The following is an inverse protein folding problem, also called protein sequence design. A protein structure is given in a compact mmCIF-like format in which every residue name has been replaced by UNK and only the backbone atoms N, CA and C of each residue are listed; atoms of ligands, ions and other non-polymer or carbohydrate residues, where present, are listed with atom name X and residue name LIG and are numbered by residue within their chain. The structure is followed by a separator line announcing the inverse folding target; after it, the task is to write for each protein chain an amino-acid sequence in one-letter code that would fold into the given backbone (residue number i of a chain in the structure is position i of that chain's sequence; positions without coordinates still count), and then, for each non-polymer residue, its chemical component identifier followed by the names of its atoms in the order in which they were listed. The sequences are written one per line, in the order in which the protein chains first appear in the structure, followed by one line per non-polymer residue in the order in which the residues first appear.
data_IF_587503346311
#
_entry.id   IF_587503346311
#
_cell.length_a   1.000
_cell.length_b   1.000
_cell.length_c   1.000
_cell.angle_alpha   90.00
_cell.angle_beta   90.00
_cell.angle_gamma   90.00
#
_symmetry.space_group_name_H-M   'P 1'
#
loop_
_entity.id
_entity.type
_entity.pdbx_description
1 polymer ?
#
# COMPACT_ATOMS: atom_id res chain seq x y z
N UNK A 1 26.29 -25.83 48.10
CA UNK A 1 25.28 -24.52 47.60
C UNK A 1 24.92 -25.79 46.77
N UNK A 2 23.44 -25.21 45.67
CA UNK A 2 22.56 -25.67 44.96
C UNK A 2 22.39 -24.58 44.16
N UNK A 3 23.00 -25.70 42.57
CA UNK A 3 22.85 -24.98 41.40
C UNK A 3 21.60 -24.95 41.14
N UNK A 4 21.01 -23.14 40.84
CA UNK A 4 20.22 -23.15 40.33
C UNK A 4 20.15 -23.05 38.31
N UNK A 5 19.57 -23.54 37.39
CA UNK A 5 18.85 -24.27 36.54
C UNK A 5 18.49 -23.07 35.85
N UNK A 6 18.57 -21.92 34.64
CA UNK A 6 18.11 -20.90 34.22
C UNK A 6 17.70 -21.55 33.17
N UNK A 7 16.01 -22.06 32.75
CA UNK A 7 15.65 -22.59 31.50
C UNK A 7 15.32 -21.25 30.45
N UNK A 8 16.12 -20.90 29.86
CA UNK A 8 15.84 -19.73 29.01
C UNK A 8 14.81 -20.62 27.63
N UNK A 9 13.59 -20.29 28.06
CA UNK A 9 11.98 -20.44 26.89
C UNK A 9 12.88 -19.15 25.74
N UNK A 10 13.64 -19.70 24.52
CA UNK A 10 13.72 -19.09 23.84
C UNK A 10 11.47 -18.77 23.28
N UNK A 11 10.91 -17.93 23.63
CA UNK A 11 9.71 -17.30 23.01
C UNK A 11 10.01 -16.43 21.90
N UNK A 12 9.85 -17.66 20.84
CA UNK A 12 9.66 -17.15 19.02
C UNK A 12 9.36 -15.93 19.11
N UNK A 13 9.67 -14.65 19.06
CA UNK A 13 9.28 -13.30 18.83
C UNK A 13 8.30 -13.99 16.63
N UNK A 14 6.40 -13.96 16.41
CA UNK A 14 6.07 -13.88 15.94
C UNK A 14 6.44 -12.26 15.22
N UNK A 15 7.04 -12.81 14.33
CA UNK A 15 7.55 -11.40 13.51
C UNK A 15 6.30 -11.17 12.61
N UNK A 16 5.78 -9.74 13.35
CA UNK A 16 4.90 -8.94 12.53
C UNK A 16 4.89 -8.87 11.21
N UNK A 17 4.37 -9.65 10.04
CA UNK A 17 4.63 -9.24 9.15
C UNK A 17 3.92 -7.76 9.00
N UNK A 18 4.38 -6.89 8.27
CA UNK A 18 4.56 -5.47 8.25
C UNK A 18 2.86 -5.42 7.09
N UNK A 19 1.86 -5.29 7.84
CA UNK A 19 0.78 -5.12 7.11
C UNK A 19 0.64 -3.29 7.05
N UNK A 20 1.61 -3.20 5.98
CA UNK A 20 1.42 -1.80 5.42
C UNK A 20 0.27 -1.30 5.10
N UNK A 21 -0.57 -0.05 5.94
CA UNK A 21 -1.90 0.31 6.01
C UNK A 21 -1.47 1.80 5.26
N UNK A 22 -2.08 1.75 3.70
CA UNK A 22 -2.20 3.21 3.41
C UNK A 22 -2.71 3.51 2.58
N UNK A 23 -2.87 4.60 2.39
CA UNK A 23 -3.95 5.21 1.14
C UNK A 23 -3.28 6.43 0.68
N UNK A 24 -4.30 6.45 -0.33
CA UNK A 24 -4.09 7.74 -1.49
C UNK A 24 -4.31 6.82 -3.02
N UNK A 25 -3.83 7.91 -3.75
CA UNK A 25 -4.18 7.26 -5.25
C UNK A 25 -2.80 6.25 -5.94
N UNK A 26 -3.54 5.30 -6.90
CA UNK A 26 -2.63 4.44 -7.21
C UNK A 26 -2.09 4.68 -8.71
N UNK A 27 -1.29 5.49 -9.19
CA UNK A 27 -0.25 5.72 -10.19
C UNK A 27 -0.60 4.26 -11.56
N UNK A 28 -0.26 4.21 -12.60
CA UNK A 28 -0.81 3.46 -13.75
C UNK A 28 1.04 3.57 -14.31
N UNK A 29 1.97 3.14 -13.81
CA UNK A 29 4.08 3.49 -14.08
C UNK A 29 3.76 4.82 -14.05
N UNK A 30 4.43 5.63 -15.03
CA UNK A 30 4.61 6.93 -15.22
C UNK A 30 3.44 7.61 -16.13
N UNK A 31 2.25 6.81 -16.68
CA UNK A 31 1.52 7.26 -17.63
C UNK A 31 0.75 8.45 -17.49
N UNK A 32 0.74 9.34 -16.07
CA UNK A 32 -0.08 10.19 -15.39
C UNK A 32 -1.39 9.38 -15.32
N UNK A 33 -1.76 8.06 -15.37
CA UNK A 33 -2.83 7.60 -15.31
C UNK A 33 -3.36 7.27 -14.02
N UNK A 34 -4.30 6.71 -13.30
CA UNK A 34 -4.42 6.14 -11.91
C UNK A 34 -5.51 5.10 -11.76
N UNK A 35 -5.41 4.00 -11.16
CA UNK A 35 -6.36 3.42 -10.72
C UNK A 35 -7.74 3.66 -10.00
N UNK A 36 -8.86 3.64 -10.78
CA UNK A 36 -10.11 4.20 -11.05
C UNK A 36 -11.60 3.35 -10.83
N UNK A 37 -12.34 3.55 -9.91
CA UNK A 37 -13.32 2.57 -10.22
C UNK A 37 -14.47 3.56 -10.78
N UNK A 38 -15.33 3.03 -11.84
CA UNK A 38 -16.48 3.99 -12.54
C UNK A 38 -17.14 4.10 -12.06
N UNK A 39 -17.96 3.20 -11.06
CA UNK A 39 -19.05 3.91 -9.99
C UNK A 39 -18.79 3.47 -8.43
N UNK A 40 -19.71 4.18 -7.67
CA UNK A 40 -19.83 3.25 -5.94
C UNK A 40 -20.93 2.39 -6.31
N UNK A 41 -20.92 1.36 -6.96
CA UNK A 41 -21.73 0.22 -6.87
C UNK A 41 -21.43 -1.07 -7.02
N UNK A 42 -21.74 -2.70 -6.82
CA UNK A 42 -21.27 -3.68 -7.11
C UNK A 42 -20.84 -3.95 -8.72
N UNK A 43 -19.88 -4.72 -8.88
CA UNK A 43 -18.95 -4.97 -10.32
C UNK A 43 -18.73 -3.84 -10.55
N UNK A 44 -18.70 -2.58 -10.63
CA UNK A 44 -18.04 -1.44 -11.30
C UNK A 44 -16.97 -2.12 -11.58
N UNK A 45 -16.35 -1.22 -12.87
CA UNK A 45 -15.33 -1.76 -13.40
C UNK A 45 -14.45 -0.59 -13.37
N UNK A 46 -13.25 -1.65 -13.24
CA UNK A 46 -12.04 -1.02 -12.27
C UNK A 46 -10.99 -0.22 -14.10
N UNK A 47 -10.57 0.95 -14.03
CA UNK A 47 -10.02 1.41 -15.57
C UNK A 47 -8.71 2.31 -14.70
N UNK A 48 -8.47 2.21 -15.83
CA UNK A 48 -7.03 3.78 -15.81
C UNK A 48 -8.02 4.93 -16.11
N UNK A 49 -7.66 5.67 -15.36
CA UNK A 49 -8.44 7.15 -15.17
C UNK A 49 -7.53 8.56 -14.76
N UNK A 50 -7.99 9.34 -15.08
CA UNK A 50 -7.20 10.61 -14.57
C UNK A 50 -6.91 10.55 -13.04
N UNK A 51 -5.84 11.28 -12.15
CA UNK A 51 -5.82 11.12 -11.04
C UNK A 51 -6.60 12.05 -10.36
N UNK A 52 -7.51 12.12 -10.60
CA UNK A 52 -8.29 13.13 -9.85
C UNK A 52 -8.63 13.74 -8.26
N UNK A 53 -8.18 12.59 -7.82
CA UNK A 53 -8.09 12.77 -6.25
C UNK A 53 -9.34 13.05 -5.95
N UNK A 54 -10.64 12.63 -6.28
CA UNK A 54 -12.02 11.97 -5.79
C UNK A 54 -11.72 10.95 -5.56
N UNK A 55 -13.10 10.70 -5.01
CA UNK A 55 -13.19 9.50 -3.96
C UNK A 55 -13.34 8.13 -5.00
N UNK A 56 -13.35 7.95 -5.66
CA UNK A 56 -12.70 7.17 -6.89
C UNK A 56 -11.95 6.55 -7.48
N UNK A 57 -11.00 7.64 -7.14
CA UNK A 57 -9.41 7.42 -7.22
C UNK A 57 -8.41 6.99 -5.86
N UNK A 58 -9.33 7.54 -5.25
CA UNK A 58 -8.58 7.06 -3.37
C UNK A 58 -8.43 5.75 -2.94
N UNK A 59 -7.71 4.87 -3.22
CA UNK A 59 -7.85 3.61 -2.72
C UNK A 59 -6.96 3.57 -1.22
N UNK A 60 -7.60 2.28 -0.55
CA UNK A 60 -6.42 2.17 0.71
C UNK A 60 -6.02 0.43 0.50
N UNK A 61 -5.00 -0.13 0.93
CA UNK A 61 -4.39 -0.70 0.94
C UNK A 61 -4.49 -1.31 2.52
N UNK A 62 -5.23 -2.65 3.04
CA UNK A 62 -5.45 -2.97 4.62
C UNK A 62 -5.73 -4.72 4.56
N UNK A 63 -4.54 -5.14 5.32
CA UNK A 63 -4.59 -6.51 5.32
C UNK A 63 -4.60 -7.35 5.01
N UNK A 64 -4.39 -6.73 3.68
CA UNK A 64 -4.66 -7.62 2.04
C UNK A 64 -5.47 -7.33 1.32
N UNK A 65 -6.23 -6.57 1.35
CA UNK A 65 -7.42 -5.96 0.53
C UNK A 65 -7.00 -4.67 0.00
N UNK A 66 -7.24 -4.20 -1.21
CA UNK A 66 -7.45 -3.26 -2.06
C UNK A 66 -8.53 -2.58 -1.49
N UNK A 67 -9.10 -1.52 -0.68
CA UNK A 67 -10.43 -1.01 -0.51
C UNK A 67 -10.37 0.85 -1.40
N UNK A 68 -11.88 0.69 -1.52
CA UNK A 68 -12.10 2.17 -1.70
C UNK A 68 -13.97 2.49 -1.48
N UNK A 69 -14.32 3.40 -1.36
CA UNK A 69 -15.39 4.11 -0.85
C UNK A 69 -15.76 3.26 0.45
N UNK A 70 -14.86 2.83 1.33
CA UNK A 70 -15.15 2.56 2.20
C UNK A 70 -15.05 1.15 2.58
N UNK A 71 -15.99 0.60 1.96
CA UNK A 71 -16.43 -0.85 2.03
C UNK A 71 -16.41 -1.74 0.48
N UNK A 72 -15.87 -1.27 -0.62
CA UNK A 72 -15.49 -1.87 -1.65
C UNK A 72 -13.91 -2.38 -1.88
N UNK A 73 -14.26 -3.76 -2.48
CA UNK A 73 -12.79 -4.10 -2.37
C UNK A 73 -12.27 -4.27 -4.01
N UNK A 74 -10.98 -4.50 -4.40
CA UNK A 74 -10.84 -4.72 -5.43
C UNK A 74 -11.22 -5.94 -5.79
N UNK A 75 -11.92 -7.18 -6.75
CA UNK A 75 -12.55 -7.73 -6.94
C UNK A 75 -11.49 -8.47 -8.27
N UNK A 76 -11.36 -9.78 -8.59
CA UNK A 76 -11.39 -10.54 -9.38
C UNK A 76 -13.09 -11.19 -9.69
N UNK A 77 -13.40 -10.49 -11.09
CA UNK A 77 -14.58 -10.52 -11.25
C UNK A 77 -14.72 -12.38 -11.14
N UNK A 78 -15.75 -12.45 -10.77
CA UNK A 78 -16.24 -13.86 -10.35
C UNK A 78 -15.21 -14.81 -10.24
N UNK A 79 -14.12 -14.58 -9.95
CA UNK A 79 -12.76 -14.93 -9.36
C UNK A 79 -11.85 -16.43 -9.89
N UNK A 80 -12.60 -15.46 -11.58
CA UNK A 80 -11.74 -16.48 -13.00
C UNK A 80 -10.72 -16.06 -12.54
N UNK A 81 -9.74 -17.37 -12.82
CA UNK A 81 -8.34 -17.28 -12.68
C UNK A 81 -7.68 -17.48 -14.20
N UNK A 82 -8.26 -16.41 -15.10
CA UNK A 82 -7.88 -16.68 -16.24
C UNK A 82 -7.28 -15.18 -16.69
N UNK A 83 -5.83 -15.10 -17.78
CA UNK A 83 -5.44 -13.77 -18.30
C UNK A 83 -6.61 -13.22 -18.95
N UNK A 84 -6.48 -12.13 -18.51
CA UNK A 84 -7.58 -11.03 -19.05
C UNK A 84 -8.69 -11.20 -18.19
N UNK A 85 -9.04 -11.71 -17.37
CA UNK A 85 -9.83 -11.21 -16.21
C UNK A 85 -10.07 -10.25 -16.14
N UNK A 86 -11.36 -9.53 -16.17
CA UNK A 86 -11.30 -7.73 -16.10
C UNK A 86 -11.76 -7.99 -14.07
N UNK A 87 -11.24 -6.72 -13.68
CA UNK A 87 -11.33 -6.15 -12.45
C UNK A 87 -12.30 -5.47 -12.28
N UNK A 88 -13.08 -5.60 -10.92
CA UNK A 88 -14.26 -5.05 -10.49
C UNK A 88 -13.80 -4.43 -8.73
N UNK A 89 -15.05 -3.51 -8.19
CA UNK A 89 -15.36 -3.87 -7.43
C UNK A 89 -16.11 -3.82 -6.94
N UNK A 90 -16.40 -5.08 -5.71
CA UNK A 90 -17.67 -5.40 -4.42
C UNK A 90 -17.33 -5.14 -3.81
N UNK A 91 -18.34 -5.27 -2.51
CA UNK A 91 -18.39 -5.42 -1.44
C UNK A 91 -17.69 -6.18 -0.36
N UNK A 92 -16.89 -5.83 0.19
CA UNK A 92 -15.59 -6.33 0.75
C UNK A 92 -16.45 -7.97 2.05
N UNK A 93 -15.61 -8.97 1.90
CA UNK A 93 -15.98 -9.94 2.26
C UNK A 93 -14.67 -10.66 2.95
N UNK A 94 -14.93 -10.84 4.35
CA UNK A 94 -13.88 -11.31 5.21
C UNK A 94 -13.28 -12.42 4.65
N UNK A 95 -11.97 -13.11 4.21
CA UNK A 95 -11.53 -13.67 4.10
C UNK A 95 -11.98 -14.57 2.68
N UNK A 96 -12.88 -13.71 1.61
CA UNK A 96 -12.88 -13.70 0.21
C UNK A 96 -11.49 -13.61 -0.81
N UNK A 97 -10.84 -14.82 -1.44
CA UNK A 97 -9.82 -14.97 -1.89
C UNK A 97 -10.12 -14.05 -3.00
N UNK A 98 -10.98 -13.84 -3.74
CA UNK A 98 -10.82 -12.69 -4.85
C UNK A 98 -10.81 -11.42 -4.75
N UNK A 99 -10.38 -11.01 -3.41
CA UNK A 99 -10.57 -10.09 -2.89
C UNK A 99 -9.10 -10.05 -2.26
N UNK A 100 -8.22 -10.16 -2.25
CA UNK A 100 -6.59 -11.19 -1.41
C UNK A 100 -5.75 -10.42 -2.38
N UNK A 101 -4.44 -9.33 -2.09
CA UNK A 101 -3.68 -8.86 -3.00
C UNK A 101 -2.41 -8.43 -1.84
N UNK A 102 -1.50 -8.69 -2.48
CA UNK A 102 -0.38 -7.89 -1.88
C UNK A 102 0.63 -6.98 -2.98
N UNK A 103 1.36 -6.14 -2.01
CA UNK A 103 1.80 -4.98 -2.86
C UNK A 103 3.71 -5.16 -2.43
N UNK A 104 4.24 -5.34 -3.36
CA UNK A 104 5.47 -5.32 -3.85
C UNK A 104 6.32 -5.35 -5.05
N UNK A 105 7.46 -4.36 -4.66
CA UNK A 105 7.70 -3.68 -6.36
C UNK A 105 7.44 -2.77 -7.15
N UNK A 106 6.28 -2.52 -6.65
CA UNK A 106 5.15 -1.94 -7.64
C UNK A 106 3.89 -2.66 -8.40
N UNK A 107 3.92 -3.41 -7.52
CA UNK A 107 2.81 -4.93 -8.39
C UNK A 107 1.88 -5.04 -7.12
N UNK A 108 0.63 -5.19 -7.86
CA UNK A 108 -0.41 -5.81 -7.20
C UNK A 108 -0.18 -6.61 -7.44
N UNK A 109 -0.36 -8.21 -6.32
CA UNK A 109 -0.53 -9.34 -7.14
C UNK A 109 -1.65 -10.01 -6.31
N UNK A 110 -2.69 -10.91 -7.37
CA UNK A 110 -3.84 -11.59 -6.39
C UNK A 110 -2.41 -12.95 -5.27
N UNK A 111 -3.63 -12.25 -4.04
CA UNK A 111 -2.54 -13.56 -3.33
C UNK A 111 -3.22 -14.97 -3.21
N UNK A 112 -2.41 -15.58 -3.65
CA UNK A 112 -2.60 -17.16 -4.05
C UNK A 112 -2.19 -17.55 -5.45
N UNK A 113 -1.96 -16.65 -6.11
CA UNK A 113 -1.83 -17.28 -7.36
C UNK A 113 -0.76 -16.23 -8.11
N UNK A 114 -0.65 -16.53 -9.64
CA UNK A 114 0.49 -15.96 -10.34
C UNK A 114 0.26 -14.99 -11.07
N UNK A 115 -1.08 -13.99 -10.47
CA UNK A 115 -1.30 -13.21 -11.65
C UNK A 115 -1.58 -12.06 -10.98
N UNK A 116 -1.10 -10.65 -11.49
CA UNK A 116 -1.20 -9.80 -11.24
C UNK A 116 -1.92 -8.53 -11.86
N UNK A 117 -2.02 -7.12 -11.19
CA UNK A 117 -2.74 -6.10 -11.79
C UNK A 117 -2.30 -5.39 -13.44
N UNK A 118 -2.86 -5.71 -14.48
CA UNK A 118 -2.52 -5.37 -15.44
C UNK A 118 -3.46 -4.81 -16.42
N UNK A 119 -2.41 -3.20 -16.95
CA UNK A 119 -3.48 -2.68 -17.55
C UNK A 119 -3.58 -3.13 -19.01
N UNK A 120 -5.14 -3.32 -19.51
CA UNK A 120 -5.36 -4.08 -20.68
C UNK A 120 -4.64 -3.63 -21.92
N UNK A 121 -3.59 -4.51 -22.18
CA UNK A 121 -2.93 -4.04 -23.46
C UNK A 121 -1.83 -3.06 -23.33
N UNK A 122 -1.42 -2.78 -22.64
CA UNK A 122 -0.73 -1.26 -22.03
C UNK A 122 -1.09 -0.34 -22.41
N UNK A 123 -2.34 0.00 -22.53
CA UNK A 123 -3.17 1.37 -23.34
C UNK A 123 -3.51 1.99 -22.00
N UNK A 124 -2.83 3.23 -21.71
CA UNK A 124 -2.64 4.21 -20.99
C UNK A 124 -4.08 5.19 -21.27
N UNK A 125 -5.06 5.00 -21.40
CA UNK A 125 -6.50 5.83 -22.06
C UNK A 125 -7.53 5.88 -21.04
N UNK A 126 -7.97 6.75 -20.95
CA UNK A 126 -9.60 6.62 -19.86
C UNK A 126 -10.08 5.81 -20.35
N UNK A 127 -10.64 4.98 -19.00
CA UNK A 127 -11.38 4.01 -19.56
C UNK A 127 -11.07 2.88 -19.83
N UNK A 128 -10.24 2.46 -19.96
CA UNK A 128 -9.54 1.31 -20.42
C UNK A 128 -9.55 0.50 -19.41
N UNK A 129 -10.14 -0.80 -19.58
CA UNK A 129 -9.91 -1.58 -18.45
C UNK A 129 -8.84 -2.73 -17.76
N UNK A 130 -8.95 -2.87 -16.06
CA UNK A 130 -7.88 -3.54 -16.04
C UNK A 130 -8.28 -4.74 -15.02
N UNK A 131 -7.05 -5.57 -15.84
CA UNK A 131 -7.24 -6.98 -15.96
C UNK A 131 -6.60 -7.32 -14.87
N UNK A 132 -6.07 -9.08 -14.60
CA UNK A 132 -5.10 -9.86 -14.33
C UNK A 132 -4.40 -10.57 -15.87
N UNK A 133 -3.57 -10.64 -15.31
CA UNK A 133 -2.48 -11.73 -16.18
C UNK A 133 -1.56 -11.65 -15.36
N UNK A 134 -0.67 -13.29 -15.73
CA UNK A 134 0.74 -13.42 -15.34
C UNK A 134 1.30 -12.49 -15.13
N UNK A 135 2.40 -12.63 -14.06
CA UNK A 135 2.99 -11.39 -13.33
C UNK A 135 4.34 -11.86 -14.37
N UNK A 136 4.61 -10.71 -14.77
CA UNK A 136 5.73 -10.27 -15.51
C UNK A 136 6.96 -9.29 -15.18
N UNK A 137 8.12 -9.96 -14.19
CA UNK A 137 8.92 -8.62 -13.79
C UNK A 137 9.14 -7.22 -14.60
N UNK A 138 9.24 -6.12 -14.33
CA UNK A 138 9.49 -5.05 -15.00
C UNK A 138 8.57 -4.65 -16.12
N UNK A 139 7.64 -4.99 -15.81
CA UNK A 139 6.78 -4.96 -17.31
C UNK A 139 5.65 -3.68 -16.75
N UNK A 140 5.79 -2.89 -18.18
CA UNK A 140 5.53 -1.22 -17.99
C UNK A 140 4.01 -1.17 -17.07
N UNK A 141 3.19 -2.33 -17.88
CA UNK A 141 1.50 -2.41 -17.55
C UNK A 141 1.11 -2.89 -16.80
N UNK A 142 2.18 -3.78 -15.75
CA UNK A 142 2.30 -4.18 -14.32
C UNK A 142 2.58 -3.48 -13.25
N UNK A 143 2.91 -1.70 -13.65
CA UNK A 143 3.68 -1.12 -12.78
C UNK A 143 2.66 -0.26 -12.02
N UNK A 144 2.09 -0.49 -10.64
CA UNK A 144 0.98 0.57 -10.12
C UNK A 144 1.88 0.90 -8.74
N UNK A 145 1.82 2.85 -8.61
CA UNK A 145 2.77 2.82 -7.88
C UNK A 145 1.82 3.68 -6.96
N UNK A 146 1.65 3.02 -5.55
CA UNK A 146 1.18 3.93 -4.58
C UNK A 146 1.52 5.28 -4.25
N UNK A 147 0.95 6.53 -4.11
CA UNK A 147 0.77 7.70 -4.22
C UNK A 147 0.39 8.19 -2.18
N UNK A 148 1.18 7.50 -1.45
CA UNK A 148 1.37 7.48 -0.29
C UNK A 148 0.78 8.75 0.28
N UNK A 149 -1.09 8.99 0.92
CA UNK A 149 -0.65 9.60 1.83
C UNK A 149 -0.77 8.76 3.48
N UNK A 150 0.18 9.40 4.13
CA UNK A 150 0.38 9.10 5.50
C UNK A 150 -0.61 8.64 6.40
N UNK A 151 -1.03 7.53 7.08
CA UNK A 151 -2.48 8.21 8.05
C UNK A 151 -1.95 8.98 9.38
N UNK A 152 -0.75 9.61 9.13
CA UNK A 152 -0.60 10.39 10.61
C UNK A 152 -0.94 11.81 10.19
N UNK A 153 -1.35 12.12 9.40
CA UNK A 153 -1.80 13.49 9.57
C UNK A 153 -3.42 13.44 8.44
N UNK A 154 -4.61 13.60 9.26
CA UNK A 154 -5.93 13.77 9.11
C UNK A 154 -6.49 14.98 8.67
N UNK A 155 -5.39 15.88 8.36
CA UNK A 155 -5.78 17.15 7.84
C UNK A 155 -5.16 17.82 6.13
N UNK A 156 -5.31 17.13 5.55
CA UNK A 156 -4.82 17.68 4.09
C UNK A 156 -6.17 17.26 3.02
N UNK A 157 -7.51 17.45 2.41
CA UNK A 157 -8.16 17.38 1.42
C UNK A 157 -7.61 17.90 0.32
N UNK A 158 -6.39 16.81 -0.61
CA UNK A 158 -5.91 17.80 -1.46
C UNK A 158 -6.77 17.98 -2.70
N UNK A 159 -7.42 18.30 -3.00
CA UNK A 159 -7.73 19.16 -4.80
C UNK A 159 -8.41 20.54 -4.34
N UNK A 160 -8.62 21.42 -5.35
CA UNK A 160 -7.39 21.61 -6.49
C UNK A 160 -6.89 23.01 -6.61
N UNK A 161 -5.88 22.63 -6.73
CA UNK A 161 -4.53 23.93 -6.83
C UNK A 161 -3.60 24.47 -5.40
N UNK A 162 -2.93 23.39 -4.84
CA UNK A 162 -1.79 23.72 -3.76
C UNK A 162 -0.69 23.01 -4.46
N UNK A 163 0.22 24.26 -4.20
CA UNK A 163 1.93 24.24 -4.73
C UNK A 163 2.28 23.15 -4.28
N UNK A 164 3.36 22.20 -4.97
CA UNK A 164 4.26 21.39 -4.94
C UNK A 164 5.03 21.53 -3.32
N UNK A 165 4.73 20.71 -2.60
CA UNK A 165 5.50 20.40 -0.69
C UNK A 165 6.54 20.51 -1.46
N UNK A 166 7.58 21.38 -1.17
CA UNK A 166 8.95 21.14 -1.52
C UNK A 166 9.99 19.54 -1.50
N UNK A 167 10.36 19.42 -2.31
CA UNK A 167 11.70 18.83 -1.89
C UNK A 167 12.30 18.98 -0.60
N UNK A 168 12.31 18.04 -0.02
CA UNK A 168 12.99 18.17 1.96
C UNK A 168 14.46 18.25 1.27
N UNK A 169 14.80 19.21 0.93
CA UNK A 169 17.13 19.61 0.77
C UNK A 169 17.38 18.73 1.50
N UNK A 170 18.17 17.98 1.38
CA UNK A 170 19.04 17.34 2.39
C UNK A 170 19.82 17.40 3.24
N UNK A 171 19.25 18.80 3.90
CA UNK A 171 20.03 19.40 5.21
C UNK A 171 19.26 19.05 6.91
N UNK A 172 18.36 18.77 6.43
CA UNK A 172 17.35 18.37 7.98
C UNK A 172 18.51 16.86 8.62
N UNK A 173 19.07 17.63 9.82
CA UNK A 173 20.00 16.97 10.66
C UNK A 173 19.53 16.42 11.95
N UNK A 174 18.22 16.64 11.72
CA UNK A 174 17.35 16.25 13.06
C UNK A 174 16.14 15.66 12.79
N UNK A 175 16.19 14.14 13.00
CA UNK A 175 14.55 13.05 13.16
C UNK A 175 14.13 13.03 14.18
N UNK A 176 13.22 13.38 14.53
CA UNK A 176 11.82 13.18 15.89
C UNK A 176 11.15 12.12 15.68
N UNK A 177 11.76 11.56 16.58
CA UNK A 177 10.58 10.37 16.85
C UNK A 177 9.70 10.18 18.07
N UNK A 178 8.34 10.25 17.87
CA UNK A 178 7.73 9.91 18.79
C UNK A 178 6.86 8.74 18.71
N UNK A 179 6.99 8.08 20.28
CA UNK A 179 6.32 6.49 20.08
C UNK A 179 4.70 7.08 21.20
N UNK A 180 3.77 6.22 21.05
CA UNK A 180 2.72 6.14 21.98
C UNK A 180 2.45 5.43 23.08
N UNK A 181 1.79 5.11 23.99
CA UNK A 181 1.87 3.85 24.47
C UNK A 181 1.07 2.77 23.78
N UNK A 182 2.45 2.27 23.42
CA UNK A 182 2.10 0.38 22.76
C UNK A 182 3.74 -0.31 22.82
N UNK A 183 3.87 -1.06 22.39
CA UNK A 183 5.01 -2.25 21.89
C UNK A 183 6.33 -1.49 21.03
N UNK A 184 7.20 -2.04 21.29
CA UNK A 184 8.63 -1.80 20.90
C UNK A 184 8.26 -0.80 19.12
N UNK A 185 8.44 0.10 19.06
CA UNK A 185 8.70 0.65 17.46
C UNK A 185 10.26 0.75 17.12
N UNK A 186 10.07 -0.08 16.12
CA UNK A 186 11.52 -0.09 15.21
C UNK A 186 11.57 1.04 13.70
N UNK A 187 12.44 2.24 14.07
CA UNK A 187 13.14 3.06 12.95
C UNK A 187 13.86 2.29 12.29
N UNK A 188 14.36 2.71 10.79
CA UNK A 188 15.15 2.63 10.63
C UNK A 188 15.58 4.47 9.64
N UNK A 189 16.86 4.79 9.80
CA UNK A 189 17.11 5.71 9.51
C UNK A 189 18.78 5.36 8.56
N UNK A 190 18.26 5.95 7.14
CA UNK A 190 19.39 5.60 5.99
C UNK A 190 20.19 7.03 5.35
N UNK A 191 20.33 7.63 6.14
CA UNK A 191 21.02 9.29 6.34
C UNK A 191 22.06 9.61 7.31
N UNK A 192 22.56 10.69 7.11
CA UNK A 192 23.78 11.03 8.31
C UNK A 192 23.13 11.60 9.16
N UNK A 193 22.95 11.09 10.37
CA UNK A 193 21.75 12.20 11.07
C UNK A 193 22.57 12.45 12.20
N UNK A 194 22.64 13.61 12.96
CA UNK A 194 23.61 14.21 13.64
C UNK A 194 22.79 13.63 15.11
N UNK A 195 22.07 13.86 15.66
CA UNK A 195 20.52 14.15 16.86
C UNK A 195 19.92 13.22 16.27
N UNK A 196 19.54 12.17 17.05
CA UNK A 196 18.07 11.34 17.51
C UNK A 196 17.30 11.77 18.70
N UNK A 197 16.37 12.38 18.82
CA UNK A 197 15.28 12.90 19.89
C UNK A 197 14.38 11.52 19.92
N UNK A 198 14.22 11.37 21.20
CA UNK A 198 13.13 10.15 21.45
C UNK A 198 12.40 10.98 22.63
N UNK A 199 11.07 10.70 22.63
CA UNK A 199 10.61 11.60 23.73
C UNK A 199 9.29 10.91 24.54
N UNK A 200 9.85 9.41 24.64
CA UNK A 200 8.83 8.82 25.43
C UNK A 200 9.16 7.30 25.67
N UNK A 201 8.95 6.56 26.57
CA UNK A 201 9.63 4.88 26.55
C UNK A 201 8.51 3.54 26.69
N UNK A 202 9.33 2.59 25.86
CA UNK A 202 10.45 2.21 25.57
C UNK A 202 11.04 2.24 24.40
N UNK A 203 11.87 2.74 23.53
CA UNK A 203 12.32 2.86 22.33
C UNK A 203 13.51 2.25 22.24
N UNK A 204 13.17 0.93 20.92
CA UNK A 204 14.78 0.30 20.62
C UNK A 204 15.27 1.44 19.64
N UNK A 205 16.11 2.23 19.29
CA UNK A 205 16.69 2.70 17.99
C UNK A 205 17.87 1.88 17.17
N UNK A 206 17.79 1.68 16.40
CA UNK A 206 18.79 0.77 15.74
C UNK A 206 18.98 1.86 15.11
N UNK A 207 20.28 2.77 14.61
CA UNK A 207 21.13 3.10 13.75
C UNK A 207 21.98 2.21 12.63
N UNK A 208 22.35 2.15 11.42
CA UNK A 208 22.86 1.48 10.57
C UNK A 208 23.58 2.57 9.71
N UNK A 209 24.68 2.94 10.38
CA UNK A 209 25.49 3.77 9.53
C UNK A 209 26.36 3.08 8.40
#
# INVERSE_FOLDING_TARGET
MKSFTVILTALATIASAQTNNFSGTVSLGSSGKCLRATSNSDNAAVVAGDCSGAADTQWSFNYGTVRIFGNKCLDVTNGNDVNGQQLQIYTCYNGNTNQQWYYNNNHIGWRGHTRCLDVTNGRFQNGNPIQIWDCIPYNSNQNFIWNTVSPSNPGNPGGPGCPAQGAITPAATTVTITAGPGPTVTSTVTQQVTTITVTSAPVTVTVRL
#
